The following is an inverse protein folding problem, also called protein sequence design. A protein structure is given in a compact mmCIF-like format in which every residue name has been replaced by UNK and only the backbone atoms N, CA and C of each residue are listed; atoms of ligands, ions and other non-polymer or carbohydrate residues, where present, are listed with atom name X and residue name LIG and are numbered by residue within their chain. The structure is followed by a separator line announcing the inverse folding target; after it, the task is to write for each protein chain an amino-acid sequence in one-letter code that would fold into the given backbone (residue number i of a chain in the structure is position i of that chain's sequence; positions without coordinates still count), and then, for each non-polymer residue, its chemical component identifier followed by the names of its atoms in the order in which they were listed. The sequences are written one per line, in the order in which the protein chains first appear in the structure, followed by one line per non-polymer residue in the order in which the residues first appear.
data_IF_481569355255
#
_entry.id   IF_481569355255
#
_cell.length_a   1.000
_cell.length_b   1.000
_cell.length_c   1.000
_cell.angle_alpha   90.00
_cell.angle_beta   90.00
_cell.angle_gamma   90.00
#
_symmetry.space_group_name_H-M   'P 1'
#
loop_
_entity.id
_entity.type
_entity.pdbx_description
1 polymer ?
#
# COMPACT_ATOMS: atom_id res chain seq x y z
N UNK A 1 -0.65 6.74 23.23
CA UNK A 1 -0.73 5.96 22.07
C UNK A 1 -0.12 6.76 21.11
N UNK A 2 0.96 6.42 20.45
CA UNK A 2 1.42 7.55 19.50
C UNK A 2 0.66 8.29 18.25
N UNK A 3 0.98 9.70 18.00
CA UNK A 3 0.28 10.10 17.09
C UNK A 3 0.18 9.40 15.72
N UNK A 4 -0.34 9.06 14.87
CA UNK A 4 -0.46 8.08 13.45
C UNK A 4 -0.86 9.14 12.48
N UNK A 5 -0.51 9.48 11.80
CA UNK A 5 -0.48 10.34 10.49
C UNK A 5 -0.21 9.30 8.84
N UNK A 6 -1.54 8.95 8.45
CA UNK A 6 -1.51 7.99 7.19
C UNK A 6 -1.34 9.04 6.16
N UNK A 7 -0.79 9.03 5.20
CA UNK A 7 -0.54 9.50 4.43
C UNK A 7 -0.73 9.54 2.74
N UNK A 8 -0.95 9.44 1.74
CA UNK A 8 -1.00 9.15 0.17
C UNK A 8 0.42 10.23 -0.62
N UNK A 9 0.77 9.52 -1.90
CA UNK A 9 1.87 10.47 -2.34
C UNK A 9 1.57 9.86 -3.84
N UNK A 10 1.63 10.51 -4.94
CA UNK A 10 1.76 10.24 -6.36
C UNK A 10 3.28 10.30 -6.82
N UNK A 11 4.16 9.56 -7.14
CA UNK A 11 5.18 10.40 -7.69
C UNK A 11 5.88 9.13 -9.21
N UNK A 12 6.23 10.07 -10.17
CA UNK A 12 6.66 9.14 -11.29
C UNK A 12 7.90 8.57 -11.19
N UNK A 13 7.77 7.58 -12.05
CA UNK A 13 9.58 7.18 -12.62
C UNK A 13 10.33 7.63 -13.76
N UNK A 14 11.28 7.46 -13.60
CA UNK A 14 11.94 7.83 -15.07
C UNK A 14 11.43 8.12 -16.12
N UNK A 15 10.10 7.08 -16.45
CA UNK A 15 9.78 6.75 -17.66
C UNK A 15 8.15 7.25 -17.74
N UNK A 16 8.16 8.14 -16.63
CA UNK A 16 6.87 8.62 -16.40
C UNK A 16 5.63 7.80 -16.03
N UNK A 17 5.74 6.37 -15.46
CA UNK A 17 4.89 5.55 -15.21
C UNK A 17 4.51 6.04 -13.62
N UNK A 18 3.21 6.10 -13.01
CA UNK A 18 2.78 5.86 -12.26
C UNK A 18 3.10 5.14 -10.63
N UNK A 19 3.15 5.72 -9.63
CA UNK A 19 3.56 4.91 -8.30
C UNK A 19 2.91 5.60 -7.33
N UNK A 20 1.92 4.92 -7.09
CA UNK A 20 0.64 5.10 -5.99
C UNK A 20 1.42 4.90 -4.54
N UNK A 21 2.04 5.71 -3.12
CA UNK A 21 2.48 5.23 -2.28
C UNK A 21 1.54 5.62 -1.39
N UNK A 22 1.61 4.60 -0.29
CA UNK A 22 0.50 5.27 1.39
C UNK A 22 1.63 4.84 2.18
N UNK A 23 1.22 5.20 3.31
CA UNK A 23 1.83 5.03 4.31
C UNK A 23 1.33 5.36 5.92
N UNK A 24 2.38 5.06 7.11
CA UNK A 24 1.68 5.82 8.11
C UNK A 24 3.22 6.35 8.52
N UNK A 25 3.00 7.49 9.45
CA UNK A 25 4.01 8.32 10.04
C UNK A 25 3.57 8.31 11.34
N UNK A 26 4.85 8.68 12.54
CA UNK A 26 4.80 8.67 13.73
C UNK A 26 4.60 10.67 13.72
N UNK A 27 5.38 11.07 12.49
CA UNK A 27 5.06 12.70 12.34
C UNK A 27 4.52 13.35 11.79
N UNK A 28 3.84 14.00 12.03
CA UNK A 28 3.15 14.92 10.82
C UNK A 28 4.08 15.83 10.15
N UNK A 29 3.20 15.99 8.84
CA UNK A 29 4.38 16.80 7.74
C UNK A 29 5.27 16.30 7.64
N UNK A 30 5.89 15.08 7.06
CA UNK A 30 6.95 14.72 6.26
C UNK A 30 7.65 15.07 5.01
N UNK A 31 7.72 16.30 4.74
CA UNK A 31 7.99 17.04 3.54
C UNK A 31 8.88 16.57 2.76
N UNK A 32 9.96 17.00 3.84
CA UNK A 32 11.61 16.44 3.45
C UNK A 32 11.25 15.21 2.87
N UNK A 33 10.69 13.89 3.53
CA UNK A 33 10.56 12.63 3.30
C UNK A 33 10.05 12.31 2.16
N UNK A 34 9.05 12.97 2.14
CA UNK A 34 8.29 12.70 0.89
C UNK A 34 8.95 13.28 -0.96
N UNK A 35 9.38 14.48 -0.53
CA UNK A 35 10.67 15.17 -1.44
C UNK A 35 11.79 13.75 -1.55
N UNK A 36 12.02 13.47 -0.42
CA UNK A 36 13.41 11.99 -0.97
C UNK A 36 12.39 10.82 -1.65
N UNK A 37 11.63 10.81 -1.13
CA UNK A 37 10.71 9.50 -2.07
C UNK A 37 10.66 10.45 -3.37
N UNK A 38 9.68 11.45 -3.98
CA UNK A 38 9.70 11.78 -5.21
C UNK A 38 11.10 11.69 -5.71
N UNK A 39 12.25 12.57 -5.52
CA UNK A 39 13.49 12.16 -6.52
C UNK A 39 13.69 11.31 -6.01
N UNK A 40 14.20 10.09 -5.35
CA UNK A 40 14.02 8.64 -5.80
C UNK A 40 13.50 7.85 -6.65
N UNK A 41 12.36 7.90 -6.61
CA UNK A 41 11.40 7.44 -7.44
C UNK A 41 11.66 8.16 -8.80
N UNK A 42 11.53 9.28 -9.32
CA UNK A 42 12.10 10.13 -10.05
C UNK A 42 13.27 9.29 -11.26
N UNK A 43 14.20 9.30 -10.47
CA UNK A 43 14.92 8.50 -11.06
C UNK A 43 15.27 6.71 -11.51
N UNK A 44 14.14 6.43 -10.38
CA UNK A 44 14.43 4.64 -10.78
C UNK A 44 13.75 3.99 -11.77
N UNK A 45 14.46 2.98 -12.28
CA UNK A 45 14.18 2.51 -13.69
C UNK A 45 13.53 1.25 -12.87
N UNK A 46 12.65 0.50 -13.32
CA UNK A 46 11.98 -1.02 -13.66
C UNK A 46 13.55 -1.75 -14.12
N UNK A 47 14.41 -2.69 -13.96
CA UNK A 47 15.15 -3.40 -14.22
C UNK A 47 13.90 -4.22 -15.66
N UNK A 48 14.85 -3.95 -17.19
CA UNK A 48 14.25 -4.87 -18.14
C UNK A 48 13.60 -6.16 -18.17
N UNK A 49 14.67 -6.90 -17.36
CA UNK A 49 13.88 -8.48 -16.65
C UNK A 49 12.97 -8.91 -15.87
N UNK A 50 12.59 -7.30 -15.22
CA UNK A 50 11.51 -7.17 -14.33
C UNK A 50 10.02 -6.90 -14.90
N UNK A 51 10.39 -6.40 -16.24
CA UNK A 51 8.78 -6.26 -16.24
C UNK A 51 7.57 -6.86 -17.07
N UNK A 52 8.23 -8.06 -17.15
CA UNK A 52 6.80 -8.56 -17.31
C UNK A 52 6.59 -9.83 -16.15
N UNK A 53 7.39 -9.75 -14.86
CA UNK A 53 7.14 -10.74 -13.68
C UNK A 53 7.08 -10.13 -12.62
N UNK A 54 5.39 -10.08 -12.30
CA UNK A 54 4.54 -9.09 -11.29
C UNK A 54 5.27 -9.44 -9.85
N UNK A 55 5.89 -10.75 -9.31
CA UNK A 55 7.23 -10.88 -8.29
C UNK A 55 7.94 -9.90 -8.54
N UNK A 56 9.01 -9.81 -9.80
CA UNK A 56 9.81 -8.86 -9.69
C UNK A 56 9.57 -7.55 -9.86
N UNK A 57 8.62 -7.13 -9.89
CA UNK A 57 7.95 -5.75 -10.16
C UNK A 57 7.94 -5.53 -8.18
N UNK A 58 7.14 -6.04 -8.09
CA UNK A 58 7.22 -6.26 -6.24
C UNK A 58 8.31 -6.21 -5.47
N UNK A 59 9.21 -7.25 -5.59
CA UNK A 59 10.69 -7.39 -5.38
C UNK A 59 11.47 -5.51 -5.38
N UNK A 60 11.52 -5.03 -6.41
CA UNK A 60 11.90 -4.14 -7.26
C UNK A 60 11.39 -2.99 -6.38
N UNK A 61 9.99 -2.82 -6.19
CA UNK A 61 9.85 -1.52 -5.97
C UNK A 61 9.40 -1.35 -4.48
N UNK A 62 9.54 -2.87 -3.43
CA UNK A 62 9.77 -2.86 -1.91
C UNK A 62 11.06 -2.45 -1.87
N UNK A 63 12.19 -2.82 -2.68
CA UNK A 63 13.38 -2.78 -2.40
C UNK A 63 13.49 -0.86 -2.58
N UNK A 64 13.06 0.00 -3.32
CA UNK A 64 12.99 1.34 -3.63
C UNK A 64 12.42 1.70 -2.27
N UNK A 65 11.05 1.09 -1.73
CA UNK A 65 10.50 1.73 -1.35
C UNK A 65 11.31 1.35 0.66
N UNK A 66 12.21 0.99 1.05
CA UNK A 66 12.31 0.39 2.08
C UNK A 66 14.02 1.17 1.85
N UNK A 67 14.78 1.47 0.89
CA UNK A 67 15.81 2.36 0.67
C UNK A 67 15.59 3.48 1.83
N UNK A 68 16.39 3.30 2.56
CA UNK A 68 16.86 4.69 3.64
C UNK A 68 15.37 5.55 3.87
N UNK A 69 14.67 4.63 4.38
CA UNK A 69 13.13 4.98 5.05
C UNK A 69 13.32 5.66 6.36
N UNK A 70 12.90 6.81 6.49
CA UNK A 70 13.09 7.32 8.03
C UNK A 70 12.41 6.35 9.26
N UNK A 71 12.82 6.41 10.22
CA UNK A 71 12.04 5.61 11.04
C UNK A 71 10.79 6.11 11.67
N UNK A 72 10.43 7.16 10.94
CA UNK A 72 8.90 7.81 11.83
C UNK A 72 8.01 6.89 11.02
N UNK A 73 8.13 6.56 9.64
CA UNK A 73 7.43 5.77 8.64
C UNK A 73 7.53 4.34 9.54
N UNK A 74 6.16 3.99 9.56
CA UNK A 74 6.17 2.65 10.36
C UNK A 74 5.62 1.86 9.68
N UNK A 75 4.58 2.15 8.51
CA UNK A 75 4.11 1.60 7.27
C UNK A 75 4.08 2.68 6.35
N UNK A 76 4.07 1.36 4.82
CA UNK A 76 4.37 1.83 3.71
C UNK A 76 3.66 0.91 2.56
N UNK A 77 3.10 1.29 1.90
CA UNK A 77 2.82 0.05 0.43
C UNK A 77 2.87 1.29 -0.43
N UNK A 78 3.03 0.82 -1.94
CA UNK A 78 2.63 1.29 -2.76
C UNK A 78 2.04 0.34 -4.17
N UNK A 79 1.54 0.61 -4.98
CA UNK A 79 0.99 0.33 -6.70
C UNK A 79 1.48 1.05 -7.28
N UNK A 80 1.96 -0.15 -8.38
CA UNK A 80 2.68 0.17 -9.55
C UNK A 80 1.96 -0.35 -10.90
N UNK A 81 1.87 0.70 -11.84
CA UNK A 81 1.31 -0.02 -13.44
C UNK A 81 2.57 0.00 -14.27
N UNK A 82 2.38 -1.33 -14.86
CA UNK A 82 3.59 -0.79 -15.79
C UNK A 82 2.66 -0.24 -17.35
N UNK A 83 3.31 -0.13 -18.41
CA UNK A 83 2.54 0.56 -19.86
C UNK A 83 2.97 -0.67 -20.85
N UNK A 84 3.98 -1.56 -20.65
CA UNK A 84 4.53 -2.25 -21.26
C UNK A 84 3.57 -3.91 -22.02
N UNK A 85 2.79 -3.94 -20.48
CA UNK A 85 1.89 -5.29 -20.92
C UNK A 85 0.67 -4.83 -20.38
N UNK A 86 -0.99 -4.99 -20.62
CA UNK A 86 -2.31 -4.92 -19.76
C UNK A 86 -1.93 -5.94 -18.99
N UNK A 87 -2.13 -5.31 -17.90
CA UNK A 87 -2.73 -6.14 -16.63
C UNK A 87 -1.12 -6.54 -15.73
N UNK A 88 0.17 -6.42 -16.07
CA UNK A 88 1.00 -6.12 -15.65
C UNK A 88 1.30 -5.01 -14.12
N UNK A 89 1.34 -5.41 -13.11
CA UNK A 89 1.02 -4.53 -11.70
C UNK A 89 1.87 -5.15 -10.76
N UNK A 90 1.82 -4.66 -9.85
CA UNK A 90 2.50 -4.91 -8.47
C UNK A 90 2.24 -4.14 -7.23
N UNK A 91 2.36 -4.63 -6.01
CA UNK A 91 1.87 -3.93 -4.85
C UNK A 91 2.52 -4.36 -3.91
N UNK A 92 2.88 -3.29 -2.69
CA UNK A 92 3.77 -4.42 -1.61
C UNK A 92 2.88 -3.34 -0.41
N UNK A 93 2.95 -3.79 0.30
CA UNK A 93 2.58 -3.27 2.25
C UNK A 93 3.02 -3.65 3.20
N UNK A 94 3.53 -3.11 4.11
CA UNK A 94 3.82 -3.63 5.11
C UNK A 94 5.48 -2.70 6.34
N UNK A 95 5.49 -3.01 6.60
CA UNK A 95 7.10 -2.36 7.83
C UNK A 95 7.90 -2.24 6.98
N UNK A 96 8.39 -0.78 6.38
CA UNK A 96 9.43 -0.56 5.46
C UNK A 96 11.17 -0.77 6.34
N UNK A 97 10.77 -1.28 7.34
CA UNK A 97 12.20 -1.36 7.85
C UNK A 97 12.67 -3.15 8.43
N UNK A 98 11.83 -3.65 7.84
CA UNK A 98 11.76 -4.86 7.85
C UNK A 98 12.14 -6.20 6.25
N UNK A 99 12.34 -6.86 6.48
CA UNK A 99 13.19 -7.62 5.55
C UNK A 99 11.59 -7.95 4.43
N UNK A 100 11.74 -7.78 2.85
CA UNK A 100 10.55 -8.01 2.30
C UNK A 100 10.20 -9.44 2.02
N UNK A 101 9.09 -9.81 2.15
CA UNK A 101 8.65 -11.16 1.93
C UNK A 101 7.24 -10.98 1.61
N UNK A 102 6.76 -12.16 0.29
CA UNK A 102 5.29 -12.80 -0.06
C UNK A 102 4.55 -12.82 1.21
N UNK A 103 3.54 -12.05 0.67
CA UNK A 103 2.57 -12.01 1.96
C UNK A 103 1.58 -13.59 1.54
N UNK A 104 1.88 -14.08 2.99
CA UNK A 104 1.14 -15.53 2.76
C UNK A 104 -0.59 -14.99 3.24
N UNK A 105 -1.53 -15.62 3.51
CA UNK A 105 -2.68 -15.77 3.84
C UNK A 105 -2.84 -15.21 5.48
N UNK A 106 -1.41 -15.05 5.98
CA UNK A 106 -1.86 -15.09 7.55
C UNK A 106 -1.85 -13.88 8.04
N UNK A 107 -2.34 -13.44 8.61
CA UNK A 107 -2.59 -11.92 10.03
C UNK A 107 -1.29 -12.06 10.55
N UNK A 108 -0.61 -10.77 10.41
CA UNK A 108 0.71 -10.75 10.64
C UNK A 108 0.39 -9.33 12.14
N UNK A 109 1.29 -9.41 13.25
CA UNK A 109 1.53 -8.17 13.87
C UNK A 109 3.04 -7.67 13.90
N UNK A 110 3.09 -6.73 13.27
CA UNK A 110 4.58 -5.50 13.12
C UNK A 110 4.82 -5.40 14.27
N UNK A 111 6.19 -5.10 14.31
CA UNK A 111 7.13 -4.72 15.42
C UNK A 111 7.06 -3.54 15.91
N UNK A 112 5.99 -2.80 15.21
CA UNK A 112 5.41 -1.13 15.51
C UNK A 112 4.13 -1.08 16.12
N UNK A 113 3.55 -2.52 16.40
CA UNK A 113 2.16 -2.76 16.69
C UNK A 113 0.73 -2.63 16.02
N UNK A 114 1.23 -2.39 14.99
CA UNK A 114 -0.04 -2.12 13.68
C UNK A 114 -0.03 -3.93 13.24
N UNK A 115 -1.18 -4.04 12.61
CA UNK A 115 -2.06 -5.76 12.32
C UNK A 115 -1.72 -5.51 10.97
N UNK A 116 -0.95 -6.32 9.87
CA UNK A 116 -0.94 -6.50 8.95
C UNK A 116 -1.41 -7.63 8.09
N UNK A 117 -2.42 -7.66 7.09
CA UNK A 117 -3.17 -8.83 6.55
C UNK A 117 -3.09 -8.15 5.09
N UNK A 118 -2.52 -9.29 4.04
CA UNK A 118 -2.91 -9.33 2.54
C UNK A 118 -3.89 -10.16 2.33
N UNK A 119 -4.56 -10.24 1.38
CA UNK A 119 -5.35 -10.89 0.45
C UNK A 119 -4.43 -11.56 -0.71
N UNK A 120 -3.97 -12.50 -1.35
CA UNK A 120 -3.40 -13.27 -2.40
C UNK A 120 -3.95 -12.43 -3.46
N UNK A 121 -3.56 -11.50 -4.67
CA UNK A 121 -4.11 -11.26 -5.45
C UNK A 121 -5.71 -10.31 -5.13
N UNK A 122 -5.63 -9.49 -4.55
CA UNK A 122 -6.39 -8.84 -4.16
C UNK A 122 -5.72 -7.81 -2.95
N UNK A 123 -6.34 -6.80 -2.07
CA UNK A 123 -5.57 -5.44 -1.17
C UNK A 123 -5.14 -6.21 -0.20
N UNK A 124 -4.11 -5.66 0.37
CA UNK A 124 -3.20 -5.49 1.72
C UNK A 124 -3.68 -4.70 2.81
N UNK A 125 -3.64 -4.83 3.72
CA UNK A 125 -3.95 -3.22 4.59
C UNK A 125 -2.78 -3.39 5.92
N UNK A 126 -2.74 -1.87 6.39
CA UNK A 126 -2.32 -1.94 7.93
C UNK A 126 -3.28 -1.13 7.96
N UNK A 127 -3.42 -1.90 9.78
CA UNK A 127 -4.24 -0.84 10.72
C UNK A 127 -3.69 -0.13 11.64
N UNK A 128 -4.24 -0.30 12.84
CA UNK A 128 -4.17 0.17 14.20
C UNK A 128 -5.16 -0.96 14.82
N UNK A 129 -5.42 -1.69 15.16
CA UNK A 129 -6.61 -2.62 15.44
C UNK A 129 -6.05 -3.96 15.88
N UNK A 130 -7.21 -5.04 16.21
CA UNK A 130 -7.13 -6.75 16.23
C UNK A 130 -6.72 -7.25 14.85
N UNK A 131 -6.26 -8.63 15.40
CA UNK A 131 -6.40 -9.58 14.09
C UNK A 131 -8.24 -9.93 13.53
N UNK A 132 -9.05 -9.86 14.78
CA UNK A 132 -10.49 -10.16 13.82
C UNK A 132 -10.76 -8.54 13.24
N UNK A 133 -10.88 -7.85 13.85
CA UNK A 133 -10.83 -6.47 12.86
C UNK A 133 -10.56 -6.54 11.49
N UNK A 134 -9.13 -6.79 11.32
CA UNK A 134 -8.24 -7.43 10.17
C UNK A 134 -9.15 -8.37 9.49
N UNK A 135 -9.60 -9.06 9.67
CA UNK A 135 -10.05 -10.33 9.17
C UNK A 135 -11.38 -10.11 8.76
N UNK A 136 -12.08 -9.05 9.40
CA UNK A 136 -13.56 -8.71 9.51
C UNK A 136 -13.22 -7.74 7.83
N UNK A 137 -12.59 -7.12 7.72
CA UNK A 137 -12.57 -5.74 7.04
C UNK A 137 -11.76 -6.69 5.51
N UNK A 138 -10.93 -7.23 5.49
CA UNK A 138 -11.06 -8.44 4.28
C UNK A 138 -11.56 -9.07 3.57
N UNK A 139 -12.38 -9.78 4.80
CA UNK A 139 -13.57 -10.43 4.39
C UNK A 139 -14.62 -9.76 3.58
N UNK A 140 -14.84 -8.23 3.97
CA UNK A 140 -15.71 -8.14 3.59
C UNK A 140 -15.19 -7.51 2.07
N UNK A 141 -14.02 -7.40 1.39
CA UNK A 141 -13.26 -6.99 0.75
C UNK A 141 -13.52 -8.21 -0.90
N UNK A 142 -13.73 -9.57 -0.14
CA UNK A 142 -14.16 -11.01 -0.85
C UNK A 142 -15.31 -11.03 -1.50
N UNK A 143 -16.44 -9.92 -1.08
CA UNK A 143 -17.72 -10.39 -1.26
C UNK A 143 -17.50 -9.48 -2.48
N UNK A 144 -17.16 -8.70 -3.20
CA UNK A 144 -16.81 -7.70 -4.37
C UNK A 144 -16.15 -8.36 -5.54
N UNK A 145 -17.04 -8.14 -6.67
CA UNK A 145 -16.43 -7.99 -8.20
C UNK A 145 -14.46 -7.32 -7.83
N UNK A 146 -14.15 -8.42 -8.43
CA UNK A 146 -12.51 -8.18 -8.31
C UNK A 146 -12.31 -6.86 -9.61
N UNK A 147 -12.79 -6.55 -10.52
CA UNK A 147 -13.07 -5.75 -11.23
C UNK A 147 -13.34 -3.83 -10.77
N UNK A 148 -13.71 -4.11 -10.10
CA UNK A 148 -14.03 -2.70 -9.11
C UNK A 148 -13.19 -2.11 -7.90
N UNK A 149 -11.75 -1.77 -8.14
CA UNK A 149 -10.85 -1.86 -7.03
C UNK A 149 -11.65 -0.57 -6.19
N UNK A 150 -11.97 0.54 -6.65
CA UNK A 150 -12.58 1.85 -6.19
C UNK A 150 -13.61 1.43 -5.22
N UNK A 151 -14.59 0.88 -5.63
CA UNK A 151 -15.66 0.30 -4.94
C UNK A 151 -15.04 -0.82 -3.72
N UNK A 152 -14.50 -1.92 -3.91
CA UNK A 152 -13.37 -2.55 -2.55
C UNK A 152 -12.89 -1.43 -1.59
N UNK A 153 -11.96 -0.54 -2.12
CA UNK A 153 -11.61 0.33 -0.73
C UNK A 153 -12.43 1.12 -0.43
N UNK A 154 -13.33 1.60 -1.13
CA UNK A 154 -14.76 2.16 0.16
C UNK A 154 -15.43 1.25 0.46
N UNK A 155 -15.65 0.03 0.05
CA UNK A 155 -16.06 -0.47 1.53
C UNK A 155 -15.29 -0.92 2.73
N UNK A 156 -14.10 -1.22 2.10
CA UNK A 156 -12.39 -1.62 3.48
C UNK A 156 -12.78 -0.08 4.22
N UNK A 157 -13.15 1.00 3.40
CA UNK A 157 -13.31 2.14 4.55
C UNK A 157 -14.08 1.93 5.51
N UNK A 158 -15.53 1.56 4.77
CA UNK A 158 -16.59 2.02 5.92
C UNK A 158 -16.47 0.93 7.01
N UNK A 159 -16.02 -0.57 6.41
CA UNK A 159 -16.14 -1.63 7.74
C UNK A 159 -15.29 -1.08 8.42
N UNK A 160 -14.07 -0.75 8.17
CA UNK A 160 -13.01 0.10 9.29
C UNK A 160 -13.74 1.00 10.03
N UNK A 161 -14.70 2.06 9.13
CA UNK A 161 -15.46 2.90 10.46
C UNK A 161 -16.31 2.24 11.33
N UNK A 162 -17.17 1.56 10.55
CA UNK A 162 -18.18 0.35 11.71
C UNK A 162 -17.87 -0.43 12.84
N UNK A 163 -16.07 -0.31 12.45
CA UNK A 163 -15.29 -1.27 13.35
C UNK A 163 -14.76 -0.01 14.40
N UNK A 164 -14.71 1.58 14.34
CA UNK A 164 -14.09 2.37 15.06
C UNK A 164 -12.44 2.35 14.70
N UNK A 165 -12.11 1.87 13.63
CA UNK A 165 -10.61 1.71 13.50
C UNK A 165 -10.05 3.02 13.40
N UNK A 166 -8.83 3.44 14.08
CA UNK A 166 -8.51 4.70 14.11
C UNK A 166 -7.83 5.10 13.10
N UNK A 167 -6.95 4.34 12.61
CA UNK A 167 -5.78 4.49 11.38
C UNK A 167 -6.08 3.06 10.48
N UNK A 168 -5.64 3.43 9.05
CA UNK A 168 -5.90 2.47 8.32
C UNK A 168 -5.22 2.88 7.04
N UNK A 169 -4.27 1.62 6.31
CA UNK A 169 -4.11 1.87 4.69
C UNK A 169 -3.95 1.10 4.20
N UNK A 170 -4.65 1.14 2.79
CA UNK A 170 -4.70 -0.64 1.90
C UNK A 170 -3.88 -0.03 0.66
N UNK A 171 -3.37 -0.71 -0.28
CA UNK A 171 -3.47 -0.84 -1.26
C UNK A 171 -3.47 -2.33 -2.02
N UNK A 172 -4.24 -2.31 -3.24
CA UNK A 172 -3.82 -2.97 -4.13
C UNK A 172 -3.29 -3.10 -5.39
N UNK A 173 -2.83 -4.07 -6.02
CA UNK A 173 -1.97 -3.86 -7.17
C UNK A 173 -2.28 -3.75 -8.36
N UNK A 174 -3.83 -3.89 -8.71
CA UNK A 174 -4.52 -3.96 -10.10
C UNK A 174 -4.16 -5.16 -10.93
N UNK A 175 -3.69 -5.82 -10.62
CA UNK A 175 -3.22 -7.36 -11.02
C UNK A 175 -4.94 -7.95 -11.63
N UNK A 176 -4.98 -8.63 -13.09
CA UNK A 176 -6.17 -8.68 -13.40
C UNK A 176 -6.88 -8.26 -13.93
N UNK A 177 -6.59 -6.48 -14.71
CA UNK A 177 -7.40 -5.58 -15.70
C UNK A 177 -8.07 -4.75 -14.86
N UNK A 178 -7.49 -4.50 -13.42
CA UNK A 178 -8.09 -3.28 -12.55
C UNK A 178 -7.16 -2.16 -12.20
N UNK A 179 -7.78 -1.42 -11.91
CA UNK A 179 -6.85 -0.17 -11.15
C UNK A 179 -6.59 -0.21 -10.26
N UNK A 180 -4.36 -0.07 -10.13
CA UNK A 180 -4.17 0.30 -8.87
C UNK A 180 -5.19 1.17 -8.03
N UNK A 181 -4.79 0.76 -6.68
CA UNK A 181 -5.73 1.86 -5.50
C UNK A 181 -5.07 1.58 -4.66
N UNK A 182 -4.70 2.56 -3.56
CA UNK A 182 -4.28 3.46 -2.27
C UNK A 182 -5.42 3.89 -1.89
N UNK A 183 -5.70 3.38 -0.46
CA UNK A 183 -6.41 4.34 0.27
C UNK A 183 -5.89 4.31 2.03
N UNK A 184 -5.78 5.63 2.40
CA UNK A 184 -5.14 6.07 3.48
C UNK A 184 -6.65 6.50 4.51
N UNK A 185 -6.87 6.21 5.71
CA UNK A 185 -8.18 6.51 6.68
C UNK A 185 -7.47 7.03 8.22
N UNK A 186 -7.97 7.94 8.42
CA UNK A 186 -7.84 8.44 9.52
C UNK A 186 -9.06 9.02 10.33
N UNK A 187 -9.51 9.47 11.16
CA UNK A 187 -10.40 9.82 12.16
C UNK A 187 -11.07 11.19 11.46
N UNK A 188 -10.67 11.89 10.85
CA UNK A 188 -11.49 13.11 10.27
C UNK A 188 -10.76 12.92 8.57
N UNK A 189 -10.54 11.59 7.95
CA UNK A 189 -10.13 11.60 6.82
C UNK A 189 -10.22 10.38 6.00
N UNK A 190 -10.53 10.70 5.28
CA UNK A 190 -10.35 9.22 3.54
C UNK A 190 -9.85 9.60 2.48
N UNK A 191 -8.94 9.04 2.37
CA UNK A 191 -7.98 9.22 0.70
C UNK A 191 -8.79 8.30 -0.12
N UNK A 192 -9.08 8.00 -1.21
CA UNK A 192 -8.60 6.73 -2.05
C UNK A 192 -7.92 7.66 -3.38
N UNK A 193 -7.34 7.14 -4.00
CA UNK A 193 -6.46 7.27 -4.95
C UNK A 193 -6.40 5.90 -5.81
N UNK A 194 -6.51 6.36 -7.50
CA UNK A 194 -6.61 5.35 -8.09
C UNK A 194 -5.39 5.93 -9.53
N UNK A 195 -5.37 4.96 -10.89
CA UNK A 195 -4.42 5.66 -11.51
C UNK A 195 -5.85 4.84 -12.76
#
# INVERSE_FOLDING_TARGET
MNNLYPFVLEVFSNLNEKILIVGISTKKNNELYFNMLKNRFKNWKLKESAKNESFLIDYFLSKELTKKTPKNIIALGASFKTELKEGCSGGVIGDPHEESRSISESTEKLDNGLILKGLPGGPGIVLSGTFKEAEAIISSALTFDKSNSIKMMKKISQVARELEISHLIAVNDGSGYTDGVVLSLSPNEINIVSF
#
